data_IF_607887752183
#
_entry.id   IF_607887752183
#
_cell.length_a   1.000
_cell.length_b   1.000
_cell.length_c   1.000
_cell.angle_alpha   90.00
_cell.angle_beta   90.00
_cell.angle_gamma   90.00
#
_symmetry.space_group_name_H-M   'P 1'
#
loop_
_entity.id
_entity.type
_entity.pdbx_description
1 polymer ?
#
# COMPACT_ATOMS: atom_id res chain seq x y z
N UNK A 1 -13.65 0.51 27.13
CA UNK A 1 -12.66 1.00 28.28
C UNK A 1 -11.89 1.84 27.66
N UNK A 2 -11.89 3.19 28.26
CA UNK A 2 -10.95 4.40 27.57
C UNK A 2 -9.60 4.26 28.33
N UNK A 3 -8.37 4.53 27.33
CA UNK A 3 -6.99 4.40 27.85
C UNK A 3 -6.93 5.75 28.70
N UNK A 4 -7.54 6.81 28.64
CA UNK A 4 -7.92 8.17 29.92
C UNK A 4 -8.05 8.02 30.90
N UNK A 5 -8.26 6.82 31.49
CA UNK A 5 -8.67 6.66 32.67
C UNK A 5 -8.10 6.14 33.41
N UNK A 6 -7.07 5.37 32.81
CA UNK A 6 -5.77 4.39 33.63
C UNK A 6 -4.28 5.40 34.15
N UNK A 7 -4.25 6.70 33.67
CA UNK A 7 -3.54 7.14 33.18
C UNK A 7 -3.81 8.46 35.15
N UNK A 8 -4.99 7.90 35.25
CA UNK A 8 -5.55 9.45 36.51
C UNK A 8 -5.43 8.80 37.98
N UNK A 9 -4.71 7.25 37.95
CA UNK A 9 -4.56 7.10 38.91
C UNK A 9 -3.03 6.64 39.51
N UNK A 10 -2.08 7.47 38.97
CA UNK A 10 -0.69 7.33 39.61
C UNK A 10 -0.51 7.94 41.62
N UNK A 11 0.53 7.47 41.80
CA UNK A 11 0.21 7.50 43.32
C UNK A 11 0.81 8.90 43.64
N UNK A 12 0.12 10.17 44.84
CA UNK A 12 0.59 11.51 44.98
C UNK A 12 1.65 11.39 45.57
N UNK A 13 2.79 11.88 44.85
CA UNK A 13 3.81 12.54 45.39
C UNK A 13 3.60 13.26 46.87
N UNK A 14 4.77 12.82 47.67
CA UNK A 14 4.40 13.66 48.87
C UNK A 14 5.47 14.40 48.74
N UNK A 15 5.24 15.75 49.36
CA UNK A 15 6.43 17.28 49.32
C UNK A 15 7.71 17.56 49.37
N UNK A 16 7.85 16.04 50.02
CA UNK A 16 9.30 16.04 50.60
C UNK A 16 10.29 15.78 49.17
N UNK A 17 9.89 15.18 48.03
CA UNK A 17 10.81 14.73 47.12
C UNK A 17 11.15 16.10 45.91
N UNK A 18 10.43 16.91 46.13
CA UNK A 18 10.69 18.27 45.68
C UNK A 18 11.70 18.85 45.87
N UNK A 19 12.51 18.96 46.65
CA UNK A 19 13.79 19.72 46.83
C UNK A 19 15.03 18.82 47.12
N UNK A 20 14.78 18.04 46.24
CA UNK A 20 16.32 17.18 46.06
C UNK A 20 16.95 17.90 44.54
N UNK A 21 17.29 18.17 44.00
CA UNK A 21 17.52 18.47 42.55
C UNK A 21 18.81 18.18 42.25
N UNK A 22 19.33 17.03 42.23
CA UNK A 22 20.95 16.85 41.48
C UNK A 22 21.09 17.61 40.74
N UNK A 23 22.03 18.70 41.04
CA UNK A 23 23.15 19.76 39.98
C UNK A 23 23.71 18.49 38.89
N UNK A 24 22.98 17.48 38.17
CA UNK A 24 23.62 16.56 37.58
C UNK A 24 22.66 17.23 35.82
N UNK A 25 21.48 17.72 36.34
CA UNK A 25 20.95 18.04 34.77
C UNK A 25 21.25 18.80 33.97
N UNK A 26 22.05 19.49 34.39
CA UNK A 26 22.63 21.05 33.43
C UNK A 26 23.62 20.27 32.80
N UNK A 27 24.34 19.28 33.16
CA UNK A 27 25.91 18.54 32.38
C UNK A 27 25.31 17.70 31.43
N UNK A 28 24.05 17.15 31.58
CA UNK A 28 23.50 16.23 30.47
C UNK A 28 23.21 16.77 29.34
N UNK A 29 22.65 17.76 29.38
CA UNK A 29 22.42 18.47 28.09
C UNK A 29 23.44 19.45 27.34
N UNK A 30 24.63 19.73 27.55
CA UNK A 30 25.77 19.92 27.04
C UNK A 30 26.41 18.80 26.55
N UNK A 31 26.31 17.45 26.51
CA UNK A 31 26.82 15.89 26.15
C UNK A 31 26.14 16.11 24.76
N UNK A 32 24.78 16.16 24.99
CA UNK A 32 23.59 15.89 24.06
C UNK A 32 24.17 16.94 22.83
N UNK A 33 25.59 16.95 22.46
CA UNK A 33 25.77 17.04 21.18
C UNK A 33 25.11 16.36 20.01
N UNK A 34 23.38 16.80 19.44
CA UNK A 34 22.89 16.15 18.77
C UNK A 34 23.95 15.71 17.17
N UNK A 35 24.00 14.78 17.21
CA UNK A 35 25.14 14.33 16.61
C UNK A 35 24.43 14.81 15.00
N UNK A 36 24.66 15.70 13.82
CA UNK A 36 24.43 16.22 12.70
C UNK A 36 24.64 15.36 11.82
N UNK A 37 25.02 14.35 12.16
CA UNK A 37 25.58 13.14 10.83
C UNK A 37 24.26 12.40 11.17
N UNK A 38 23.83 12.42 11.84
CA UNK A 38 22.54 10.61 11.62
C UNK A 38 21.05 11.24 11.77
N UNK A 39 21.67 13.26 12.26
CA UNK A 39 19.72 13.19 11.28
C UNK A 39 19.51 13.81 10.13
N UNK A 40 21.05 14.34 9.35
CA UNK A 40 20.79 14.36 7.97
C UNK A 40 20.95 13.27 7.24
N UNK A 41 21.45 12.34 7.78
CA UNK A 41 21.23 11.00 6.60
C UNK A 41 19.63 10.32 6.70
N UNK A 42 18.78 10.81 8.34
CA UNK A 42 17.61 10.34 7.88
C UNK A 42 16.41 11.52 6.77
N UNK A 43 17.27 12.49 7.22
CA UNK A 43 16.44 13.78 6.27
C UNK A 43 16.82 13.29 5.08
N UNK A 44 17.30 13.24 4.77
CA UNK A 44 18.45 12.79 3.06
C UNK A 44 17.22 11.11 2.42
N UNK A 45 17.23 10.51 3.71
CA UNK A 45 16.33 8.88 3.47
C UNK A 45 15.01 9.24 3.22
N UNK A 46 14.22 10.31 4.20
CA UNK A 46 12.43 10.65 3.78
C UNK A 46 12.46 11.21 2.81
N UNK A 47 13.71 12.68 2.25
CA UNK A 47 13.37 13.29 1.43
C UNK A 47 13.77 11.82 -0.30
N UNK A 48 14.70 11.12 -0.40
CA UNK A 48 14.76 10.63 -1.28
C UNK A 48 13.34 9.08 -1.73
N UNK A 49 12.79 8.66 -0.22
CA UNK A 49 11.71 7.96 -0.52
C UNK A 49 10.64 9.35 -0.87
N UNK A 50 10.49 10.15 -0.72
CA UNK A 50 9.75 11.21 -0.92
C UNK A 50 9.69 11.37 -2.51
N UNK A 51 10.54 11.77 -3.09
CA UNK A 51 11.05 11.78 -4.71
C UNK A 51 10.93 10.39 -4.85
N UNK A 52 11.56 9.55 -4.67
CA UNK A 52 11.16 7.93 -5.38
C UNK A 52 9.55 7.92 -5.09
N UNK A 53 8.40 8.31 -3.94
CA UNK A 53 7.21 8.20 -4.24
C UNK A 53 6.85 9.20 -4.88
N UNK A 54 6.99 10.43 -5.40
CA UNK A 54 6.82 11.44 -6.43
C UNK A 54 7.09 10.56 -7.74
N UNK A 55 7.94 10.30 -8.22
CA UNK A 55 8.71 9.58 -9.03
C UNK A 55 7.77 8.61 -9.65
N UNK A 56 7.54 7.48 -8.55
CA UNK A 56 6.35 6.25 -8.60
C UNK A 56 4.90 7.05 -9.04
N UNK A 57 4.38 7.96 -8.62
CA UNK A 57 2.81 8.87 -8.99
C UNK A 57 3.43 9.30 -10.19
N UNK A 58 4.40 10.01 -10.54
CA UNK A 58 4.66 11.02 -11.76
C UNK A 58 3.76 9.50 -13.20
N UNK A 59 5.23 8.37 -12.99
CA UNK A 59 5.34 7.44 -13.85
C UNK A 59 3.85 6.37 -13.94
N UNK A 60 3.11 6.87 -12.58
CA UNK A 60 1.93 5.70 -12.85
C UNK A 60 1.08 6.80 -13.45
N UNK A 61 1.19 8.31 -13.35
CA UNK A 61 0.12 8.84 -13.85
C UNK A 61 0.40 9.12 -15.04
N UNK A 62 1.65 9.32 -15.62
CA UNK A 62 2.07 9.06 -17.25
C UNK A 62 1.42 8.02 -17.49
N UNK A 63 1.83 6.99 -17.12
CA UNK A 63 1.51 5.23 -18.11
C UNK A 63 -0.13 5.32 -17.81
N UNK A 64 -1.07 6.14 -16.99
CA UNK A 64 -2.22 6.00 -16.64
C UNK A 64 -3.06 6.82 -18.29
N UNK A 65 -1.89 8.16 -18.00
CA UNK A 65 -2.72 9.14 -19.38
C UNK A 65 -2.14 8.56 -20.84
N UNK A 66 -0.92 8.18 -20.94
CA UNK A 66 -0.73 6.71 -22.03
C UNK A 66 -1.86 6.04 -22.36
N UNK A 67 -2.64 5.35 -21.21
CA UNK A 67 -3.43 4.18 -21.25
C UNK A 67 -4.48 4.67 -21.60
N UNK A 68 -5.10 6.29 -21.35
CA UNK A 68 -6.42 6.50 -21.02
C UNK A 68 -6.29 7.24 -22.66
N UNK A 69 -5.14 7.72 -22.92
CA UNK A 69 -5.28 8.33 -24.23
C UNK A 69 -4.89 6.93 -25.81
N UNK A 70 -4.41 6.01 -25.36
CA UNK A 70 -4.44 5.08 -26.30
C UNK A 70 -6.32 4.69 -26.47
N UNK A 71 -6.75 4.42 -25.07
CA UNK A 71 -8.59 3.64 -25.06
C UNK A 71 -9.13 4.73 -25.62
N UNK A 72 -8.76 6.33 -25.31
CA UNK A 72 -9.61 7.15 -26.57
C UNK A 72 -8.99 6.84 -27.89
N UNK A 73 -7.53 6.60 -28.23
CA UNK A 73 -7.51 6.56 -29.89
C UNK A 73 -8.35 5.27 -30.00
N UNK A 74 -8.38 4.28 -29.63
CA UNK A 74 -9.09 2.77 -30.00
C UNK A 74 -10.66 2.93 -29.58
N UNK A 75 -11.11 4.46 -29.52
CA UNK A 75 -12.32 4.53 -29.09
C UNK A 75 -13.81 3.93 -29.68
N UNK A 76 -13.04 4.16 -31.42
CA UNK A 76 -13.80 3.85 -32.15
C UNK A 76 -14.20 2.37 -32.54
N UNK A 77 -13.49 1.77 -32.05
CA UNK A 77 -13.19 0.04 -32.45
C UNK A 77 -14.43 -0.74 -31.48
N UNK A 78 -15.42 -1.45 -31.86
CA UNK A 78 -16.45 -2.36 -31.36
C UNK A 78 -15.66 -3.53 -29.87
N UNK A 79 -14.76 -3.86 -30.44
CA UNK A 79 -14.35 -4.96 -29.77
C UNK A 79 -13.90 -4.22 -28.64
N UNK A 80 -13.36 -2.88 -28.46
CA UNK A 80 -12.81 -2.16 -27.22
C UNK A 80 -13.37 -1.86 -26.26
N UNK A 81 -14.75 -1.14 -27.42
CA UNK A 81 -16.45 -0.72 -26.65
C UNK A 81 -17.21 -1.63 -25.58
N UNK A 82 -17.00 -2.90 -26.21
CA UNK A 82 -17.43 -4.58 -25.93
C UNK A 82 -16.49 -5.20 -24.54
N UNK A 83 -15.49 -4.67 -24.77
CA UNK A 83 -14.43 -5.18 -24.02
C UNK A 83 -14.70 -4.51 -22.07
N UNK A 84 -14.93 -2.70 -22.96
CA UNK A 84 -15.48 -1.59 -21.55
C UNK A 84 -16.61 -1.78 -20.92
N UNK A 85 -17.43 -2.30 -21.83
CA UNK A 85 -18.85 -2.45 -21.49
C UNK A 85 -18.87 -3.70 -20.21
N UNK A 86 -18.63 -4.67 -20.89
CA UNK A 86 -18.34 -6.05 -20.09
C UNK A 86 -17.31 -5.80 -18.39
N UNK A 87 -16.45 -5.13 -18.61
CA UNK A 87 -15.54 -4.48 -17.50
C UNK A 87 -16.28 -3.53 -16.40
N UNK A 88 -17.27 -2.75 -17.11
CA UNK A 88 -18.18 -2.14 -15.94
C UNK A 88 -19.27 -2.69 -15.78
N UNK A 89 -19.89 -3.84 -16.48
CA UNK A 89 -20.57 -4.47 -15.58
C UNK A 89 -20.34 -5.54 -14.44
N UNK A 90 -19.17 -5.94 -14.70
CA UNK A 90 -17.89 -6.93 -13.91
C UNK A 90 -17.90 -5.89 -12.59
N UNK A 91 -17.28 -5.01 -13.01
CA UNK A 91 -16.86 -4.45 -11.79
C UNK A 91 -18.02 -3.41 -11.17
N UNK A 92 -19.06 -3.42 -11.77
CA UNK A 92 -20.35 -2.92 -10.95
C UNK A 92 -21.48 -3.59 -10.23
N UNK A 93 -21.66 -4.92 -10.61
CA UNK A 93 -21.66 -6.25 -10.08
C UNK A 93 -20.75 -6.61 -8.77
N UNK A 94 -19.67 -6.35 -9.19
CA UNK A 94 -18.76 -7.11 -8.02
C UNK A 94 -19.10 -5.85 -7.18
N UNK A 95 -18.82 -4.32 -7.26
CA UNK A 95 -18.89 -3.19 -6.80
C UNK A 95 -20.03 -3.22 -5.59
N UNK A 96 -21.57 -3.41 -6.32
CA UNK A 96 -22.50 -3.56 -5.44
C UNK A 96 -22.61 -5.04 -4.80
N UNK A 97 -22.27 -6.00 -5.50
CA UNK A 97 -22.15 -7.01 -3.96
C UNK A 97 -21.90 -6.68 -2.62
N UNK A 98 -20.14 -6.36 -3.12
CA UNK A 98 -19.51 -6.00 -2.05
C UNK A 98 -20.03 -4.92 -1.51
N UNK A 99 -20.34 -3.87 -1.50
CA UNK A 99 -21.28 -2.70 -0.88
C UNK A 99 -21.77 -3.27 0.40
N UNK A 100 -22.99 -4.23 -0.69
CA UNK A 100 -23.72 -5.19 0.33
C UNK A 100 -23.36 -6.09 1.64
N UNK A 101 -22.58 -6.01 0.87
CA UNK A 101 -21.92 -7.31 2.18
C UNK A 101 -21.46 -6.53 2.90
N UNK A 102 -20.41 -5.32 2.73
CA UNK A 102 -19.53 -4.85 3.62
C UNK A 102 -20.72 -3.79 4.71
N UNK A 103 -21.37 -3.86 4.09
CA UNK A 103 -22.81 -2.89 5.17
C UNK A 103 -23.49 -4.26 6.05
N UNK A 104 -22.91 -5.84 5.85
CA UNK A 104 -23.23 -6.87 6.87
C UNK A 104 -21.93 -7.12 7.51
N UNK A 105 -21.15 -6.31 7.73
CA UNK A 105 -19.55 -6.95 8.42
C UNK A 105 -18.88 -8.20 7.87
N UNK A 106 -19.30 -8.74 6.48
CA UNK A 106 -18.84 -9.96 5.61
C UNK A 106 -17.98 -9.67 4.86
N UNK A 107 -17.55 -8.62 4.66
CA UNK A 107 -16.31 -8.46 3.48
C UNK A 107 -15.06 -9.32 4.44
N UNK A 108 -14.87 -10.35 4.07
CA UNK A 108 -14.16 -11.21 4.59
C UNK A 108 -12.50 -11.00 3.80
N UNK A 109 -11.73 -10.80 4.33
CA UNK A 109 -10.40 -11.14 3.42
C UNK A 109 -10.28 -12.47 2.93
N UNK A 110 -11.21 -14.17 3.42
CA UNK A 110 -11.75 -15.18 2.88
C UNK A 110 -11.80 -15.09 1.47
N UNK A 111 -12.67 -13.99 1.27
CA UNK A 111 -13.85 -14.06 -0.25
C UNK A 111 -12.32 -13.31 -1.19
N UNK A 112 -11.56 -12.32 -0.75
CA UNK A 112 -10.44 -11.63 -1.53
C UNK A 112 -9.64 -12.92 -1.81
N UNK A 113 -9.02 -13.63 -0.75
CA UNK A 113 -8.14 -14.37 -0.84
C UNK A 113 -8.63 -15.49 -1.60
N UNK A 114 -10.10 -15.92 -1.84
CA UNK A 114 -10.44 -17.10 -2.34
C UNK A 114 -10.26 -16.33 -3.96
N UNK A 115 -11.04 -15.10 -4.29
CA UNK A 115 -10.29 -15.08 -5.60
C UNK A 115 -9.40 -14.81 -6.07
N UNK A 116 -8.57 -14.76 -5.57
CA UNK A 116 -7.18 -13.90 -6.02
C UNK A 116 -6.28 -15.15 -5.73
N UNK A 117 -6.41 -16.00 -4.90
CA UNK A 117 -6.50 -17.62 -5.13
C UNK A 117 -6.72 -18.16 -6.18
N UNK A 118 -7.70 -18.04 -6.56
CA UNK A 118 -8.64 -18.94 -8.03
C UNK A 118 -7.58 -18.30 -9.12
N UNK A 119 -7.69 -17.12 -9.14
CA UNK A 119 -6.86 -16.53 -10.27
C UNK A 119 -5.16 -16.56 -10.05
N UNK A 120 -4.71 -16.67 -9.18
CA UNK A 120 -3.17 -17.17 -9.18
C UNK A 120 -3.23 -18.64 -9.63
N UNK A 121 -4.24 -19.36 -8.78
CA UNK A 121 -3.71 -21.07 -9.39
C UNK A 121 -4.19 -20.88 -11.25
N UNK A 122 -5.22 -20.49 -12.04
CA UNK A 122 -5.55 -20.09 -13.13
C UNK A 122 -3.93 -19.52 -13.66
N UNK A 123 -3.55 -18.88 -13.53
CA UNK A 123 -2.08 -18.10 -14.11
C UNK A 123 -0.79 -19.38 -14.01
N UNK A 124 -1.30 -20.15 -13.03
CA UNK A 124 -0.28 -20.83 -12.62
C UNK A 124 -0.30 -22.06 -14.07
N UNK A 125 -1.43 -22.37 -14.13
CA UNK A 125 -1.60 -24.01 -15.03
C UNK A 125 -1.53 -23.06 -16.17
N UNK A 126 -1.65 -21.82 -16.34
CA UNK A 126 -1.62 -21.30 -18.18
C UNK A 126 -0.06 -21.04 -18.34
N UNK A 127 0.43 -20.91 -17.35
CA UNK A 127 2.11 -20.38 -17.47
C UNK A 127 2.63 -22.03 -17.60
N UNK A 128 2.67 -23.29 -17.25
CA UNK A 128 3.11 -24.50 -17.29
C UNK A 128 2.60 -24.67 -18.65
N UNK A 129 1.27 -24.95 -18.83
CA UNK A 129 0.78 -25.27 -20.27
C UNK A 129 1.73 -24.29 -21.32
N UNK A 130 1.90 -22.88 -21.24
CA UNK A 130 2.49 -21.82 -21.72
C UNK A 130 4.08 -22.37 -22.07
N UNK A 131 4.81 -22.80 -21.27
CA UNK A 131 5.85 -23.15 -21.08
C UNK A 131 6.16 -24.50 -21.83
N UNK A 132 5.21 -25.83 -21.35
CA UNK A 132 4.95 -26.79 -22.27
C UNK A 132 4.56 -26.10 -23.89
N UNK A 133 4.01 -25.50 -23.89
CA UNK A 133 3.94 -25.52 -25.32
C UNK A 133 4.82 -25.11 -26.00
N UNK A 134 5.86 -23.76 -25.71
CA UNK A 134 6.83 -23.37 -25.82
C UNK A 134 7.98 -24.58 -26.33
N UNK A 135 7.77 -25.56 -25.18
CA UNK A 135 9.33 -26.49 -25.28
C UNK A 135 8.70 -27.44 -25.98
N UNK A 136 7.73 -27.67 -25.92
CA UNK A 136 7.25 -29.12 -27.36
C UNK A 136 6.62 -28.99 -28.38
N UNK A 137 6.01 -28.13 -28.90
CA UNK A 137 5.22 -27.62 -29.90
C UNK A 137 5.85 -26.80 -30.73
N UNK A 138 6.15 -25.39 -30.17
CA UNK A 138 6.65 -23.95 -30.65
C UNK A 138 7.59 -23.38 -29.97
N UNK A 139 8.74 -23.93 -30.17
CA UNK A 139 10.16 -23.58 -30.23
C UNK A 139 10.11 -22.36 -30.54
N UNK A 140 10.56 -21.08 -29.53
CA UNK A 140 11.28 -20.02 -30.16
C UNK A 140 12.16 -19.64 -30.96
N UNK A 141 12.01 -19.34 -32.32
CA UNK A 141 12.69 -18.47 -33.58
C UNK A 141 13.64 -17.70 -33.00
N UNK A 142 15.18 -18.09 -32.81
CA UNK A 142 15.98 -17.32 -32.51
C UNK A 142 15.97 -17.00 -34.04
#
# INVERSE_FOLDING_TARGET
>A
MSYAEAAAKGPKQSPEEVLALPTSITFIETKREVKTTTQAERIEREEEESEEARERKEQAKNKAKAKAQRARENGGNPVFIGNAALLVLVGAGLGLGAYKKHTQGKLSWELVGLWTGAVGAFGAVDYFVSKWLLQNKYPPKH
#
